data_IF_576731641438
#
_entry.id   IF_576731641438
#
_cell.length_a   1.000
_cell.length_b   1.000
_cell.length_c   1.000
_cell.angle_alpha   90.00
_cell.angle_beta   90.00
_cell.angle_gamma   90.00
#
_symmetry.space_group_name_H-M   'P 1'
#
loop_
_entity.id
_entity.type
_entity.pdbx_description
1 polymer ?
#
# COMPACT_ATOMS: atom_id res chain seq x y z
N UNK A 1 -15.75 -18.79 -20.65
CA UNK A 1 -14.91 -18.87 -19.39
C UNK A 1 -13.61 -18.91 -18.71
N UNK A 2 -12.65 -18.50 -19.14
CA UNK A 2 -11.63 -17.71 -18.64
C UNK A 2 -12.12 -16.05 -17.87
N UNK A 3 -13.00 -15.17 -18.27
CA UNK A 3 -13.67 -14.21 -17.56
C UNK A 3 -13.96 -14.23 -16.12
N UNK A 4 -14.96 -15.42 -15.84
CA UNK A 4 -15.46 -16.15 -14.63
C UNK A 4 -14.46 -16.34 -13.38
N UNK A 5 -13.43 -16.98 -14.44
CA UNK A 5 -12.53 -17.53 -13.35
C UNK A 5 -11.36 -16.35 -12.83
N UNK A 6 -11.32 -15.00 -13.73
CA UNK A 6 -10.28 -13.65 -13.23
C UNK A 6 -11.41 -12.92 -12.38
N UNK A 7 -12.78 -13.09 -12.58
CA UNK A 7 -14.00 -12.02 -11.90
C UNK A 7 -13.17 -12.81 -10.25
N UNK A 8 -13.85 -14.42 -10.11
CA UNK A 8 -13.73 -14.70 -8.82
C UNK A 8 -12.31 -14.36 -8.04
N UNK A 9 -11.40 -14.15 -8.63
CA UNK A 9 -10.21 -14.17 -8.36
C UNK A 9 -9.68 -12.66 -7.13
N UNK A 10 -10.57 -11.67 -7.98
CA UNK A 10 -10.66 -10.35 -8.03
C UNK A 10 -11.36 -10.10 -6.63
N UNK A 11 -13.09 -10.86 -6.73
CA UNK A 11 -13.40 -11.05 -5.72
C UNK A 11 -13.20 -11.80 -4.22
N UNK A 12 -12.08 -12.33 -4.22
CA UNK A 12 -11.35 -13.45 -3.28
C UNK A 12 -10.19 -12.24 -2.73
N UNK A 13 -9.81 -11.48 -3.87
CA UNK A 13 -9.02 -10.43 -2.98
C UNK A 13 -9.32 -9.42 -2.67
N UNK A 14 -10.14 -8.77 -2.78
CA UNK A 14 -10.76 -7.35 -2.11
C UNK A 14 -11.42 -8.26 -1.02
N UNK A 15 -12.08 -9.25 -0.89
CA UNK A 15 -12.49 -9.52 0.70
C UNK A 15 -11.34 -10.23 1.76
N UNK A 16 -10.13 -11.04 0.64
CA UNK A 16 -9.12 -11.04 1.59
C UNK A 16 -8.37 -9.65 2.54
N UNK A 17 -8.17 -8.79 1.67
CA UNK A 17 -8.01 -7.24 2.17
C UNK A 17 -8.60 -6.46 3.05
N UNK A 18 -9.90 -7.03 2.75
CA UNK A 18 -10.97 -6.31 4.09
C UNK A 18 -10.62 -7.15 5.33
N UNK A 19 -10.82 -8.47 5.19
CA UNK A 19 -10.21 -8.98 6.38
C UNK A 19 -9.26 -8.81 7.08
N UNK A 20 -8.17 -8.01 6.74
CA UNK A 20 -7.01 -8.71 7.33
C UNK A 20 -6.60 -6.88 7.48
N UNK A 21 -6.55 -6.42 9.00
CA UNK A 21 -6.21 -5.43 9.41
C UNK A 21 -4.80 -5.06 9.03
N UNK A 22 -3.70 -5.68 9.07
CA UNK A 22 -2.61 -5.64 9.51
C UNK A 22 -1.68 -5.19 8.19
N UNK A 23 -0.82 -4.07 8.00
CA UNK A 23 -0.03 -4.01 6.11
C UNK A 23 1.09 -5.23 5.85
N UNK A 24 1.55 -5.39 6.85
CA UNK A 24 2.43 -6.52 7.12
C UNK A 24 1.86 -7.81 6.31
N UNK A 25 0.98 -8.65 7.04
CA UNK A 25 0.24 -9.15 6.40
C UNK A 25 -0.50 -9.48 4.90
N UNK A 26 -0.85 -8.43 4.88
CA UNK A 26 -1.12 -7.58 3.31
C UNK A 26 -0.05 -7.78 2.64
N UNK A 27 1.22 -7.14 3.01
CA UNK A 27 2.36 -7.78 1.61
C UNK A 27 2.88 -8.74 1.44
N UNK A 28 2.72 -9.90 2.59
CA UNK A 28 3.52 -11.14 2.56
C UNK A 28 2.22 -11.80 1.87
N UNK A 29 0.83 -11.47 1.61
CA UNK A 29 -0.37 -12.18 0.97
C UNK A 29 -0.24 -11.91 -0.47
N UNK A 30 0.00 -10.67 -0.61
CA UNK A 30 0.69 -9.73 -1.86
C UNK A 30 1.54 -10.69 -2.85
N UNK A 31 3.02 -10.58 -2.00
CA UNK A 31 3.84 -11.14 -2.47
C UNK A 31 3.95 -13.10 -2.72
N UNK A 32 3.21 -13.40 -1.96
CA UNK A 32 3.16 -15.00 -1.97
C UNK A 32 2.16 -15.64 -3.32
N UNK A 33 1.91 -15.00 -4.42
CA UNK A 33 0.88 -14.82 -5.30
C UNK A 33 1.32 -13.74 -6.30
N UNK A 34 1.92 -14.02 -7.95
CA UNK A 34 2.01 -13.47 -8.59
C UNK A 34 0.98 -13.02 -9.16
N UNK A 35 -0.57 -13.62 -9.01
CA UNK A 35 -1.49 -12.83 -9.74
C UNK A 35 -1.93 -11.81 -8.65
N UNK A 36 -1.87 -11.84 -7.58
CA UNK A 36 -2.02 -10.67 -6.53
C UNK A 36 -1.73 -9.79 -6.86
N UNK A 37 0.03 -9.86 -7.11
CA UNK A 37 0.70 -8.80 -7.80
C UNK A 37 0.27 -8.06 -8.21
N UNK A 38 0.29 -9.04 -9.84
CA UNK A 38 -0.48 -8.78 -11.07
C UNK A 38 -1.85 -7.37 -10.64
N UNK A 39 -2.44 -7.98 -9.70
CA UNK A 39 -4.30 -7.17 -9.57
C UNK A 39 -3.89 -6.13 -8.14
N UNK A 40 -2.67 -6.26 -7.53
CA UNK A 40 -2.19 -5.11 -7.16
C UNK A 40 -2.02 -3.90 -7.53
N UNK A 41 -0.69 -4.47 -9.03
CA UNK A 41 -0.13 -2.96 -9.17
C UNK A 41 -1.43 -2.74 -10.63
N UNK A 42 -2.60 -3.79 -11.00
CA UNK A 42 -3.68 -2.74 -11.34
C UNK A 42 -4.72 -1.76 -11.07
N UNK A 43 -5.11 -2.40 -9.69
CA UNK A 43 -5.98 -1.90 -9.02
C UNK A 43 -5.45 -0.52 -8.86
N UNK A 44 -3.89 -0.15 -8.11
CA UNK A 44 -2.77 0.83 -7.87
C UNK A 44 -2.60 1.66 -8.81
N UNK A 45 -2.56 1.35 -10.02
CA UNK A 45 -2.02 1.90 -11.60
C UNK A 45 -3.30 1.78 -12.80
N UNK A 46 -4.69 1.96 -12.60
CA UNK A 46 -5.74 1.47 -13.70
C UNK A 46 -5.40 2.09 -14.84
N UNK A 47 -3.93 3.62 -14.95
CA UNK A 47 -3.59 3.65 -16.55
C UNK A 47 -2.52 2.60 -17.30
N UNK A 48 -2.35 1.56 -16.21
CA UNK A 48 -1.90 0.57 -16.90
C UNK A 48 -2.25 0.03 -18.30
N UNK A 49 -1.42 0.11 -19.32
CA UNK A 49 -2.53 -0.62 -20.60
C UNK A 49 -2.20 -1.92 -20.71
N UNK A 50 -1.72 -2.42 -19.99
CA UNK A 50 -1.65 -4.31 -19.63
C UNK A 50 -2.44 -4.99 -19.02
N UNK A 51 -3.38 -3.79 -17.91
CA UNK A 51 -4.46 -4.28 -17.39
C UNK A 51 -5.97 -5.44 -17.51
N UNK A 52 -5.57 -6.83 -17.25
CA UNK A 52 -6.51 -7.48 -17.21
C UNK A 52 -8.14 -7.23 -17.37
N UNK A 53 -7.89 -5.82 -16.64
CA UNK A 53 -9.79 -5.68 -15.72
C UNK A 53 -9.97 -4.73 -16.43
N UNK A 54 -10.97 -3.71 -17.13
CA UNK A 54 -11.73 -2.81 -17.17
C UNK A 54 -11.78 -2.18 -16.05
N UNK A 55 -11.44 -1.16 -15.61
CA UNK A 55 -12.03 -0.21 -14.22
C UNK A 55 -12.99 -0.18 -14.10
N UNK A 56 -14.02 -0.07 -14.93
CA UNK A 56 -15.29 -0.39 -14.47
C UNK A 56 -15.98 -1.92 -13.93
N UNK A 57 -15.20 -2.62 -13.98
CA UNK A 57 -15.45 -4.18 -13.25
C UNK A 57 -14.62 -3.98 -12.10
N UNK A 58 -13.59 -3.24 -11.87
CA UNK A 58 -13.16 -3.28 -10.27
C UNK A 58 -13.51 -2.35 -9.46
N UNK A 59 -14.79 -1.31 -10.12
CA UNK A 59 -15.87 -0.03 -9.51
C UNK A 59 -17.04 -0.87 -8.82
N UNK A 60 -16.96 -1.90 -9.96
CA UNK A 60 -18.38 -2.81 -9.49
C UNK A 60 -18.23 -3.44 -8.57
N UNK A 61 -17.15 -4.43 -8.75
CA UNK A 61 -16.86 -5.46 -7.41
C UNK A 61 -16.57 -4.91 -5.98
N UNK A 62 -15.72 -3.63 -6.28
CA UNK A 62 -15.52 -3.15 -5.18
C UNK A 62 -16.59 -2.21 -4.03
N UNK A 63 -17.75 -1.59 -5.33
CA UNK A 63 -18.71 -1.29 -4.86
C UNK A 63 -19.94 -2.77 -4.51
N UNK A 64 -19.85 -3.61 -4.89
CA UNK A 64 -20.51 -4.86 -4.36
C UNK A 64 -20.30 -5.19 -3.04
N UNK A 65 -19.27 -5.03 -2.73
CA UNK A 65 -18.12 -5.43 -1.05
C UNK A 65 -18.27 -4.05 -0.27
N UNK A 66 -19.17 -2.77 -0.63
CA UNK A 66 -19.41 -1.80 0.08
C UNK A 66 -17.93 -0.88 0.27
N UNK A 67 -17.10 -0.53 -0.50
CA UNK A 67 -15.42 -0.32 -0.83
C UNK A 67 -16.03 0.77 -1.86
N UNK A 68 -15.66 2.18 -2.12
CA UNK A 68 -14.73 2.41 -3.19
C UNK A 68 -13.93 2.65 -3.60
N UNK A 69 -13.65 2.52 -4.85
CA UNK A 69 -11.94 2.32 -5.47
C UNK A 69 -10.71 3.22 -4.40
N UNK A 70 -11.27 4.13 -4.56
CA UNK A 70 -10.01 4.86 -3.74
C UNK A 70 -9.80 4.58 -2.61
N UNK A 71 -11.09 4.04 -1.39
CA UNK A 71 -10.42 3.53 -0.48
C UNK A 71 -9.61 1.74 -0.62
N UNK A 72 -10.35 1.35 -1.14
CA UNK A 72 -9.46 -0.05 -1.51
C UNK A 72 -7.54 0.56 -2.03
N UNK A 73 -7.47 1.97 -2.98
CA UNK A 73 -6.18 1.93 -3.28
C UNK A 73 -5.30 2.56 -1.59
N UNK A 74 -6.14 2.95 -1.14
CA UNK A 74 -5.89 3.65 0.32
C UNK A 74 -5.01 2.86 1.33
N UNK A 75 -5.70 1.59 1.24
CA UNK A 75 -5.54 0.54 1.60
C UNK A 75 -4.04 -0.14 1.39
N UNK A 76 -4.00 -0.44 0.14
CA UNK A 76 -3.23 -1.19 -1.01
C UNK A 76 -1.64 -0.06 -1.28
N UNK A 77 -1.95 1.47 -0.88
CA UNK A 77 -1.19 1.95 -1.36
C UNK A 77 0.55 1.59 -0.26
N UNK A 78 0.18 1.53 0.87
CA UNK A 78 1.62 1.11 1.69
C UNK A 78 1.61 -0.29 1.30
N UNK A 79 1.30 -1.48 1.16
CA UNK A 79 2.03 -2.49 0.91
C UNK A 79 2.44 -2.47 -0.62
N UNK A 80 1.48 -1.84 -1.28
CA UNK A 80 2.07 -1.86 -2.77
C UNK A 80 3.73 -0.95 -2.86
N UNK A 81 3.96 0.30 -2.21
CA UNK A 81 5.19 0.83 -2.09
C UNK A 81 6.08 -0.55 -1.32
N UNK A 82 5.80 -0.96 -0.47
CA UNK A 82 7.00 -1.78 0.36
C UNK A 82 6.88 -2.61 -0.52
N UNK A 83 6.43 -3.40 -1.66
CA UNK A 83 6.97 -4.43 -2.75
C UNK A 83 7.69 -3.66 -4.28
N UNK A 84 7.46 -2.35 -4.38
CA UNK A 84 8.29 -1.79 -5.68
C UNK A 84 7.12 -1.43 -6.73
N UNK A 85 5.54 -2.39 -6.15
CA UNK A 85 5.02 -2.04 -6.98
C UNK A 85 4.26 -0.96 -7.64
N UNK A 86 4.51 0.15 -6.25
CA UNK A 86 3.65 1.45 -6.78
C UNK A 86 4.67 2.49 -6.22
N UNK A 87 5.21 2.88 -7.92
CA UNK A 87 5.92 4.10 -7.69
C UNK A 87 5.52 5.47 -6.76
N UNK A 88 6.14 5.46 -5.83
CA UNK A 88 5.43 6.41 -4.71
C UNK A 88 4.61 7.90 -5.41
N UNK A 89 4.73 8.19 -6.30
CA UNK A 89 4.15 8.98 -7.00
C UNK A 89 2.43 8.62 -7.10
N UNK A 90 1.80 8.14 -6.35
CA UNK A 90 0.46 8.19 -6.24
C UNK A 90 -0.02 8.67 -4.82
N UNK A 91 -0.69 10.02 -4.96
CA UNK A 91 -1.81 10.31 -4.67
C UNK A 91 -1.62 11.56 -3.53
N UNK A 92 -0.46 12.52 -3.59
CA UNK A 92 -0.66 14.06 -3.10
C UNK A 92 -0.01 14.84 -4.73
N UNK A 93 0.04 15.64 -5.58
CA UNK A 93 -0.32 16.38 -6.22
C UNK A 93 1.49 17.22 -5.86
N UNK A 94 2.57 16.76 -5.74
CA UNK A 94 3.92 17.20 -5.35
C UNK A 94 3.88 18.69 -6.14
N UNK A 95 4.09 19.79 -5.59
CA UNK A 95 3.88 21.12 -6.04
C UNK A 95 4.76 21.31 -7.06
N UNK A 96 6.36 20.58 -6.54
CA UNK A 96 7.43 20.35 -7.36
C UNK A 96 7.39 19.72 -8.91
N UNK A 97 7.03 18.63 -8.67
CA UNK A 97 6.49 17.91 -9.88
C UNK A 97 5.43 18.36 -10.94
N UNK A 98 4.22 19.07 -10.52
CA UNK A 98 3.37 19.97 -10.81
C UNK A 98 3.59 21.49 -11.55
N UNK A 99 5.14 22.00 -10.90
CA UNK A 99 6.00 23.15 -11.69
C UNK A 99 7.03 21.99 -12.76
N UNK A 100 7.27 20.66 -12.48
CA UNK A 100 8.39 20.33 -12.92
C UNK A 100 9.60 20.61 -12.84
N UNK A 101 10.26 20.74 -11.30
CA UNK A 101 11.32 21.35 -10.90
C UNK A 101 12.11 20.36 -9.90
N UNK A 102 12.80 20.30 -9.43
CA UNK A 102 13.64 19.22 -8.10
C UNK A 102 13.39 20.38 -6.66
N UNK A 103 13.42 19.56 -5.68
CA UNK A 103 13.47 20.01 -5.03
C UNK A 103 14.32 20.86 -4.23
N UNK A 104 15.45 21.18 -4.71
CA UNK A 104 16.46 22.26 -4.58
C UNK A 104 16.47 23.17 -5.34
N UNK A 105 15.21 23.66 -6.37
CA UNK A 105 15.14 24.49 -7.41
C UNK A 105 15.14 25.91 -6.44
N UNK A 106 16.01 26.87 -7.18
CA UNK A 106 16.23 28.19 -6.61
C UNK A 106 14.96 28.65 -6.94
N UNK A 107 14.80 30.15 -6.02
CA UNK A 107 13.54 31.02 -6.82
C UNK A 107 13.20 31.53 -7.74
N UNK A 108 14.16 31.77 -8.80
CA UNK A 108 14.33 31.80 -9.80
C UNK A 108 13.73 30.70 -10.94
N UNK A 109 14.29 29.90 -10.67
CA UNK A 109 14.26 28.39 -11.45
C UNK A 109 12.61 28.05 -11.33
N UNK A 110 11.90 28.25 -10.03
CA UNK A 110 10.25 28.15 -9.46
C UNK A 110 9.77 29.03 -10.62
N UNK A 111 10.24 30.34 -10.63
CA UNK A 111 9.63 31.34 -11.37
C UNK A 111 9.38 31.37 -13.35
N UNK A 112 10.86 30.55 -13.63
CA UNK A 112 10.46 30.35 -14.71
C UNK A 112 10.11 29.29 -15.32
N UNK A 113 9.93 27.99 -14.45
CA UNK A 113 9.23 26.91 -14.56
C UNK A 113 7.70 27.05 -14.81
N UNK A 114 7.32 28.01 -13.93
CA UNK A 114 6.01 28.66 -13.70
C UNK A 114 5.57 29.07 -15.32
N UNK A 115 6.20 30.34 -15.73
CA UNK A 115 6.13 31.27 -16.70
C UNK A 115 6.12 30.20 -17.90
N UNK A 116 7.04 29.01 -18.03
CA UNK A 116 6.97 27.93 -19.71
C UNK A 116 5.54 27.39 -18.66
N UNK A 117 5.54 26.90 -17.69
CA UNK A 117 3.77 26.23 -18.01
C UNK A 117 2.41 26.27 -18.13
N UNK A 118 2.70 27.51 -17.92
CA UNK A 118 1.47 28.80 -17.51
C UNK A 118 1.02 29.05 -19.45
N UNK A 119 2.28 29.15 -19.89
CA UNK A 119 2.11 29.20 -21.52
C UNK A 119 1.97 28.77 -22.18
N UNK A 120 2.00 27.03 -21.80
CA UNK A 120 1.45 25.66 -22.40
C UNK A 120 0.20 25.43 -22.05
N UNK A 121 -0.15 25.64 -20.75
CA UNK A 121 -1.64 25.45 -20.02
C UNK A 121 -2.68 26.34 -20.39
N UNK A 122 -2.26 27.74 -21.38
CA UNK A 122 -3.13 28.55 -20.91
C UNK A 122 -4.61 28.39 -21.84
N UNK A 123 -5.66 28.72 -21.47
CA UNK A 123 -7.03 28.10 -21.48
C UNK A 123 -7.52 28.44 -23.18
N UNK A 124 -6.53 29.77 -23.75
CA UNK A 124 -6.78 30.13 -24.96
C UNK A 124 -6.46 29.28 -26.02
N UNK A 125 -4.86 28.16 -25.73
CA UNK A 125 -4.31 27.64 -26.70
C UNK A 125 -4.56 26.05 -26.76
N UNK A 126 -5.36 25.56 -25.29
CA UNK A 126 -5.97 24.47 -25.42
C UNK A 126 -7.07 23.95 -25.80
N UNK A 127 -7.25 23.51 -26.80
CA UNK A 127 -8.75 22.69 -27.25
C UNK A 127 -9.89 22.29 -26.17
N UNK A 128 -9.16 21.59 -25.09
CA UNK A 128 -10.57 21.19 -23.71
C UNK A 128 -10.24 22.10 -22.63
N UNK A 129 -11.19 22.55 -22.89
CA UNK A 129 -11.54 24.11 -21.69
C UNK A 129 -11.34 23.56 -20.05
N UNK A 130 -12.40 22.43 -20.10
CA UNK A 130 -12.09 21.83 -18.31
C UNK A 130 -11.07 21.44 -17.93
N UNK A 131 -10.73 20.63 -18.29
CA UNK A 131 -8.64 19.87 -18.24
C UNK A 131 -7.83 21.27 -17.70
N UNK A 132 -7.82 22.11 -18.37
CA UNK A 132 -6.85 23.14 -18.56
C UNK A 132 -7.04 24.09 -17.38
N UNK A 133 -8.34 24.52 -17.08
CA UNK A 133 -8.65 25.41 -16.12
C UNK A 133 -8.24 24.55 -14.75
N UNK A 134 -8.56 23.29 -14.88
CA UNK A 134 -7.80 22.89 -13.53
C UNK A 134 -6.67 22.52 -13.58
N UNK A 135 -5.89 22.18 -14.18
CA UNK A 135 -4.57 22.36 -14.68
C UNK A 135 -3.76 23.58 -14.08
N UNK A 136 -4.18 24.57 -15.07
CA UNK A 136 -4.00 25.92 -14.60
C UNK A 136 -4.11 26.07 -12.97
N UNK A 137 -4.79 26.13 -12.56
CA UNK A 137 -5.22 26.04 -10.70
C UNK A 137 -4.27 25.57 -10.33
N UNK A 138 -4.12 24.37 -10.26
CA UNK A 138 -2.98 23.38 -9.67
C UNK A 138 -1.61 23.66 -10.04
N UNK A 139 -1.45 24.56 -11.23
CA UNK A 139 -0.01 25.65 -11.44
C UNK A 139 0.02 26.11 -10.62
N UNK A 140 -0.80 27.68 -10.57
CA UNK A 140 -0.74 28.54 -9.90
C UNK A 140 -0.83 28.41 -8.13
N UNK A 141 -1.95 26.79 -7.56
CA UNK A 141 -1.55 26.88 -6.26
C UNK A 141 0.03 26.32 -5.79
N UNK A 142 0.74 25.48 -6.97
CA UNK A 142 1.96 24.96 -6.88
C UNK A 142 2.95 26.51 -6.80
N UNK A 143 3.13 27.40 -7.76
CA UNK A 143 3.53 28.78 -7.97
C UNK A 143 3.53 29.26 -6.29
N UNK A 144 2.20 29.56 -6.10
CA UNK A 144 1.96 30.23 -4.77
C UNK A 144 2.54 29.63 -3.75
N UNK A 145 2.84 28.63 -3.31
CA UNK A 145 3.04 27.78 -1.97
C UNK A 145 4.79 27.47 -1.81
N UNK A 146 4.84 27.48 -3.38
CA UNK A 146 6.67 27.01 -3.19
C UNK A 146 7.35 28.53 -3.40
N UNK A 147 6.91 29.45 -3.99
CA UNK A 147 7.63 30.80 -4.03
C UNK A 147 8.03 31.21 -3.02
N UNK A 148 7.11 31.22 -1.88
CA UNK A 148 7.03 31.96 -0.38
C UNK A 148 7.61 30.48 0.57
N UNK A 149 9.30 31.13 1.19
CA UNK A 149 9.75 30.02 1.68
C UNK A 149 9.15 29.92 2.75
N UNK A 150 8.24 30.24 3.60
CA UNK A 150 7.41 30.25 4.82
C UNK A 150 6.65 28.98 4.12
N UNK A 151 6.06 29.17 3.21
CA UNK A 151 4.94 27.93 3.07
C UNK A 151 5.45 27.27 2.15
N UNK A 152 6.63 27.40 1.59
CA UNK A 152 7.80 26.03 1.15
C UNK A 152 8.00 25.21 2.17
N UNK A 153 8.61 26.06 3.58
CA UNK A 153 9.13 24.98 4.37
C UNK A 153 7.70 24.18 5.50
N UNK A 154 6.62 25.03 5.39
CA UNK A 154 5.54 24.30 5.47
C UNK A 154 4.66 23.03 4.93
N UNK A 155 4.93 23.64 3.74
CA UNK A 155 4.58 22.16 3.01
C UNK A 155 5.65 20.93 2.49
N UNK A 156 7.05 21.58 2.84
CA UNK A 156 7.82 20.39 2.68
C UNK A 156 7.95 19.56 4.40
N UNK A 157 7.42 20.27 5.40
CA UNK A 157 7.32 19.80 6.57
C UNK A 157 6.59 18.72 6.72
N UNK A 158 5.15 19.21 6.40
CA UNK A 158 4.00 18.41 6.03
C UNK A 158 4.32 17.12 5.34
N UNK A 159 4.99 17.46 3.98
CA UNK A 159 5.32 16.02 3.19
C UNK A 159 6.10 15.22 4.02
N UNK A 160 7.11 15.43 4.50
CA UNK A 160 8.12 14.76 5.81
C UNK A 160 7.46 14.37 6.69
N UNK A 161 6.62 14.75 7.63
CA UNK A 161 5.55 14.20 8.39
C UNK A 161 4.62 13.14 7.28
N UNK A 162 3.80 13.50 6.48
CA UNK A 162 3.71 12.54 5.68
C UNK A 162 3.95 11.25 5.01
N UNK A 163 5.62 11.65 4.99
CA UNK A 163 6.49 10.44 4.73
C UNK A 163 6.90 9.65 5.70
N UNK A 164 6.68 9.86 7.19
CA UNK A 164 7.07 9.75 8.37
C UNK A 164 6.37 8.17 8.83
N UNK A 165 5.64 7.86 8.39
CA UNK A 165 4.58 6.11 8.64
C UNK A 165 6.07 5.84 9.35
N UNK A 166 6.49 5.94 9.95
CA UNK A 166 7.65 4.72 11.14
C UNK A 166 6.08 3.44 11.42
N UNK A 167 6.29 1.90 10.97
CA UNK A 167 5.88 1.29 11.66
C UNK A 167 6.36 0.54 12.69
N UNK A 168 5.82 0.99 13.99
CA UNK A 168 6.45 0.22 15.07
C UNK A 168 5.89 -1.27 14.54
N UNK A 169 7.08 -1.98 14.09
CA UNK A 169 7.83 -3.76 14.08
C UNK A 169 6.65 -3.86 15.62
N UNK A 170 5.40 -4.45 15.31
CA UNK A 170 4.56 -5.43 16.50
C UNK A 170 5.80 -6.12 16.86
N UNK A 171 6.52 -5.96 17.90
CA UNK A 171 7.16 -6.95 18.72
C UNK A 171 6.27 -8.42 18.85
N UNK A 172 6.19 -9.02 17.62
CA UNK A 172 5.70 -10.53 18.01
C UNK A 172 6.75 -11.03 18.98
N UNK A 173 5.70 -11.43 19.46
CA UNK A 173 6.19 -12.13 20.68
C UNK A 173 6.63 -13.19 19.74
N UNK A 174 8.38 -13.55 19.96
CA UNK A 174 9.12 -14.45 19.53
C UNK A 174 8.33 -15.43 20.40
N UNK A 175 8.00 -16.51 19.35
CA UNK A 175 7.82 -18.15 19.95
C UNK A 175 9.19 -18.97 20.87
N UNK A 176 9.11 -17.69 21.87
CA UNK A 176 9.71 -18.08 22.97
C UNK A 176 9.99 -19.37 23.11
N UNK A 177 11.62 -20.22 23.02
CA UNK A 177 11.23 -21.55 23.16
C UNK A 177 11.51 -22.14 24.37
N UNK A 178 9.86 -21.73 25.16
CA UNK A 178 9.24 -22.20 26.33
C UNK A 178 7.89 -23.33 25.55
N UNK A 179 7.59 -23.66 24.44
CA UNK A 179 6.96 -24.46 23.24
C UNK A 179 8.14 -25.81 23.49
N UNK A 180 9.22 -26.00 23.31
CA UNK A 180 10.07 -26.77 23.15
C UNK A 180 9.89 -27.14 24.37
N UNK A 181 10.50 -26.55 25.32
CA UNK A 181 10.26 -27.29 26.79
C UNK A 181 9.26 -27.89 27.51
N UNK A 182 8.04 -27.36 27.06
CA UNK A 182 7.13 -28.30 27.47
C UNK A 182 6.90 -29.50 27.02
N UNK A 183 7.22 -29.55 25.71
CA UNK A 183 7.60 -30.55 24.92
C UNK A 183 7.93 -31.88 25.95
N UNK A 184 9.58 -31.57 25.75
CA UNK A 184 10.82 -31.93 26.79
C UNK A 184 9.80 -32.60 28.18
N UNK A 185 9.16 -31.72 28.86
CA UNK A 185 8.65 -31.91 30.31
C UNK A 185 7.53 -33.04 30.16
N UNK A 186 6.44 -32.42 29.02
CA UNK A 186 5.56 -33.60 29.32
C UNK A 186 5.89 -34.89 28.60
N UNK A 187 6.46 -34.89 27.83
CA UNK A 187 7.25 -36.11 27.07
C UNK A 187 8.13 -36.98 28.39
N UNK A 188 8.96 -36.26 29.26
CA UNK A 188 9.83 -36.83 29.75
C UNK A 188 8.66 -37.26 31.29
N UNK A 189 7.37 -36.75 31.73
CA UNK A 189 6.70 -37.01 33.05
C UNK A 189 5.90 -38.38 32.32
N UNK A 190 5.76 -38.62 31.32
CA UNK A 190 4.97 -39.60 30.60
C UNK A 190 5.81 -40.68 30.41
N UNK A 191 6.88 -40.95 30.29
CA UNK A 191 8.03 -42.12 30.13
C UNK A 191 8.07 -42.59 32.01
N UNK A 192 8.46 -41.68 32.32
CA UNK A 192 8.32 -41.71 34.37
C UNK A 192 7.06 -42.62 34.26
N UNK A 193 5.76 -42.00 33.69
CA UNK A 193 5.07 -42.96 34.58
C UNK A 193 4.48 -43.67 33.95
N UNK A 194 5.00 -44.03 32.49
CA UNK A 194 4.84 -45.58 31.78
C UNK A 194 5.76 -46.69 33.00
N UNK A 195 6.91 -45.93 33.51
CA UNK A 195 7.97 -46.85 33.88
C UNK A 195 7.42 -47.25 35.35
N UNK A 196 6.75 -46.43 36.37
CA UNK A 196 6.32 -46.16 37.24
C UNK A 196 5.08 -47.49 36.94
N UNK A 197 4.53 -47.64 36.32
CA UNK A 197 2.81 -48.25 36.01
C UNK A 197 3.87 -49.98 35.69
N UNK A 198 4.94 -50.11 34.75
CA UNK A 198 5.01 -51.89 34.99
C UNK A 198 6.15 -52.30 35.97
N UNK A 199 6.68 -50.95 37.17
CA UNK A 199 7.23 -51.35 38.18
C UNK A 199 6.78 -51.86 39.50
N UNK A 200 5.29 -51.01 39.33
CA UNK A 200 3.90 -51.24 39.99
C UNK A 200 3.60 -52.56 39.88
N UNK A 201 3.30 -53.05 38.55
CA UNK A 201 2.33 -54.60 37.50
C UNK A 201 3.41 -55.08 38.41
N UNK A 202 4.67 -55.47 38.27
CA UNK A 202 5.87 -56.32 38.82
C UNK A 202 5.46 -56.24 39.92
N UNK A 203 5.74 -55.82 41.01
CA UNK A 203 5.37 -55.82 42.43
C UNK A 203 4.14 -56.47 42.99
N UNK A 204 3.01 -56.81 42.16
CA UNK A 204 1.79 -56.95 42.20
C UNK A 204 1.81 -58.57 41.68
N UNK A 205 2.88 -58.83 40.82
CA UNK A 205 2.92 -59.99 40.46
C UNK A 205 3.74 -61.41 41.02
N UNK A 206 4.22 -60.64 42.41
CA UNK A 206 5.33 -61.45 43.26
C UNK A 206 4.59 -61.61 44.82
#
# INVERSE_FOLDING_TARGET
MIAHRQMQLLTRFVRQVQNRLDTPSLIVMIAANDHYLRLCQTIVNPAAASSPFSREIIERVCRNHGWRLRDLQERLAPAARALGIASANGGSADYYRILGIRETASPREIKQAYRSRALHLHPDTSRDTKDSVRRFQELHDAYQTLRDPALRDVYDAGRRQRSRWHEHPMRFLSADGRATLYLWYVGGLLVVFIVLFFALDAISAS
#
